data_IF_882309805447
#
_entry.id   IF_882309805447
#
_cell.length_a   1.000
_cell.length_b   1.000
_cell.length_c   1.000
_cell.angle_alpha   90.00
_cell.angle_beta   90.00
_cell.angle_gamma   90.00
#
_symmetry.space_group_name_H-M   'P 1'
#
loop_
_entity.id
_entity.type
_entity.pdbx_description
1 polymer ?
#
# COMPACT_ATOMS: atom_id res chain seq x y z
N UNK A 1 -6.19 2.80 19.98
CA UNK A 1 -4.44 2.49 19.05
C UNK A 1 -4.39 2.08 18.10
N UNK A 2 -4.72 2.68 17.00
CA UNK A 2 -4.45 2.21 15.60
C UNK A 2 -3.28 1.81 15.09
N UNK A 3 -2.49 0.52 15.19
CA UNK A 3 -1.36 0.02 14.70
C UNK A 3 -0.89 -0.51 13.07
N UNK A 4 -0.72 0.86 12.99
CA UNK A 4 -0.38 0.17 11.18
C UNK A 4 1.22 -0.22 11.05
N UNK A 5 1.23 -1.48 11.44
CA UNK A 5 2.83 -2.22 10.90
C UNK A 5 3.37 -1.91 9.41
N UNK A 6 4.17 -0.81 9.59
CA UNK A 6 5.03 -0.78 7.58
C UNK A 6 5.98 -1.90 7.61
N UNK A 7 6.00 -2.82 6.92
CA UNK A 7 7.06 -3.38 6.98
C UNK A 7 7.43 -2.85 5.67
N UNK A 8 8.38 -2.30 5.88
CA UNK A 8 9.29 -1.70 4.55
C UNK A 8 10.66 -2.92 3.83
N UNK A 9 9.79 -3.04 3.08
CA UNK A 9 11.25 -3.72 2.02
C UNK A 9 12.42 -2.38 1.85
N UNK A 10 13.65 -3.24 1.96
CA UNK A 10 14.62 -2.02 1.81
C UNK A 10 14.83 -2.35 0.03
N UNK A 11 14.95 -0.58 -0.20
CA UNK A 11 15.69 -0.42 -1.58
C UNK A 11 17.13 -0.69 -1.98
N UNK A 12 16.98 -1.55 -2.85
CA UNK A 12 18.55 -1.55 -3.31
C UNK A 12 19.69 -0.18 -3.58
N UNK A 13 20.18 0.05 -2.69
CA UNK A 13 21.60 0.80 -3.02
C UNK A 13 21.84 1.12 -4.41
N UNK A 14 21.75 1.79 -5.08
CA UNK A 14 22.06 2.61 -6.82
C UNK A 14 21.12 3.64 -6.90
N UNK A 15 21.48 4.88 -6.92
CA UNK A 15 21.69 6.21 -6.69
C UNK A 15 22.37 7.32 -6.31
N UNK A 16 23.50 7.53 -6.94
CA UNK A 16 24.08 9.22 -6.74
C UNK A 16 23.17 10.22 -6.55
N UNK A 17 23.06 10.61 -5.23
CA UNK A 17 22.82 12.32 -4.86
C UNK A 17 23.56 13.08 -5.68
N UNK A 18 22.42 14.36 -6.04
CA UNK A 18 23.02 15.55 -5.97
C UNK A 18 21.82 15.92 -5.23
N UNK A 19 22.26 16.81 -3.95
CA UNK A 19 21.57 17.62 -3.01
C UNK A 19 21.21 19.06 -3.79
N UNK A 20 20.25 19.08 -4.66
CA UNK A 20 19.59 20.22 -4.94
C UNK A 20 19.20 21.09 -3.72
N UNK A 21 19.47 22.41 -3.58
CA UNK A 21 18.92 22.71 -2.76
C UNK A 21 17.75 23.71 -2.93
N UNK A 22 16.87 23.75 -1.36
CA UNK A 22 15.30 23.81 -1.32
C UNK A 22 15.49 25.41 -2.12
N UNK A 23 14.89 25.55 -3.16
CA UNK A 23 14.34 26.98 -3.13
C UNK A 23 12.76 26.83 -2.84
N UNK A 24 12.52 28.13 -2.45
CA UNK A 24 11.34 28.28 -1.73
C UNK A 24 10.06 28.23 -2.99
N UNK A 25 9.17 27.04 -2.86
CA UNK A 25 7.42 27.33 -2.74
C UNK A 25 7.37 27.97 -4.23
N UNK A 26 7.76 27.97 -5.29
CA UNK A 26 7.36 28.75 -6.66
C UNK A 26 6.64 27.88 -7.73
N UNK A 27 7.66 26.59 -8.02
CA UNK A 27 7.16 25.98 -9.19
C UNK A 27 6.78 24.81 -8.70
N UNK A 28 5.04 23.91 -8.54
CA UNK A 28 4.78 22.79 -8.48
C UNK A 28 4.43 22.13 -9.94
N UNK A 29 5.86 22.16 -10.24
CA UNK A 29 5.88 21.23 -11.20
C UNK A 29 6.65 20.45 -10.63
N UNK A 30 5.32 19.61 -10.05
CA UNK A 30 4.91 17.57 -10.78
C UNK A 30 6.57 17.34 -11.06
N UNK A 31 7.27 16.94 -10.63
CA UNK A 31 8.92 16.50 -11.56
C UNK A 31 8.02 14.72 -11.95
N UNK A 32 7.09 15.19 -13.34
CA UNK A 32 6.10 14.08 -13.91
C UNK A 32 6.60 13.27 -14.77
N UNK A 33 7.08 14.41 -15.91
CA UNK A 33 7.86 13.84 -17.19
C UNK A 33 8.79 12.39 -17.21
N UNK A 34 9.12 12.49 -16.29
CA UNK A 34 10.21 11.20 -16.25
C UNK A 34 10.06 9.80 -15.45
N UNK A 35 9.38 10.14 -15.06
CA UNK A 35 8.72 8.86 -13.69
C UNK A 35 7.46 7.58 -15.12
N UNK A 36 7.81 8.19 -16.16
CA UNK A 36 7.03 6.76 -17.62
C UNK A 36 7.23 5.78 -17.21
N UNK A 37 6.94 4.68 -16.48
CA UNK A 37 7.26 3.46 -16.16
C UNK A 37 7.71 2.95 -14.96
N UNK A 38 7.65 3.18 -13.86
CA UNK A 38 7.77 2.01 -12.60
C UNK A 38 6.63 2.79 -11.87
N UNK A 39 5.70 1.87 -12.32
CA UNK A 39 4.57 1.53 -11.39
C UNK A 39 4.81 1.13 -9.98
N UNK A 40 4.28 1.79 -8.54
CA UNK A 40 4.89 1.20 -7.25
C UNK A 40 3.14 0.45 -6.98
N UNK A 41 3.79 -0.74 -6.37
CA UNK A 41 2.58 -1.72 -6.27
C UNK A 41 2.68 -2.12 -4.47
N UNK A 42 1.56 -1.86 -3.89
CA UNK A 42 1.60 -2.33 -2.71
C UNK A 42 0.81 -3.35 -2.30
N UNK A 43 0.42 -3.97 -1.21
CA UNK A 43 -0.64 -5.19 -0.88
C UNK A 43 -0.69 -4.34 0.44
N UNK A 44 -2.44 -4.50 0.56
CA UNK A 44 -3.11 -4.51 1.83
C UNK A 44 -3.71 -5.72 2.85
N UNK A 45 -2.70 -6.12 3.26
CA UNK A 45 -3.25 -6.85 4.32
C UNK A 45 -4.16 -7.07 5.50
N UNK A 46 -5.28 -7.40 5.14
CA UNK A 46 -6.60 -7.44 5.83
C UNK A 46 -6.68 -8.55 6.64
N UNK A 47 -6.68 -8.15 7.97
CA UNK A 47 -6.96 -8.94 9.04
C UNK A 47 -8.23 -8.85 9.90
N UNK A 48 -8.90 -9.81 10.18
CA UNK A 48 -10.22 -9.63 10.56
C UNK A 48 -10.92 -8.69 11.60
N UNK A 49 -11.90 -7.99 11.70
CA UNK A 49 -12.10 -7.08 12.28
C UNK A 49 -11.21 -5.74 12.04
N UNK A 50 -10.30 -5.90 11.09
CA UNK A 50 -9.40 -4.88 10.52
C UNK A 50 -10.51 -3.01 11.07
N UNK A 51 -9.68 -1.95 11.42
CA UNK A 51 -10.02 -0.82 11.29
C UNK A 51 -10.49 0.01 10.09
N UNK A 52 -11.76 -0.11 9.23
CA UNK A 52 -11.94 0.26 8.15
C UNK A 52 -11.86 1.80 7.55
N UNK A 53 -11.40 2.99 8.95
CA UNK A 53 -11.17 4.10 8.76
C UNK A 53 -10.07 4.36 8.73
N UNK A 54 -8.71 3.52 9.04
CA UNK A 54 -7.90 3.24 9.35
C UNK A 54 -6.84 2.53 7.72
N UNK A 55 -7.43 1.83 6.99
CA UNK A 55 -7.67 0.88 5.66
C UNK A 55 -7.85 2.21 4.73
N UNK A 56 -8.78 2.74 5.15
CA UNK A 56 -9.20 4.12 3.83
C UNK A 56 -8.31 4.96 3.96
N UNK A 57 -7.79 5.26 4.95
CA UNK A 57 -6.67 6.58 5.40
C UNK A 57 -5.90 6.28 4.90
N UNK A 58 -4.94 4.80 4.52
CA UNK A 58 -3.93 4.36 3.79
C UNK A 58 -4.05 4.15 2.23
N UNK A 59 -5.34 3.50 1.85
CA UNK A 59 -5.66 3.70 0.35
C UNK A 59 -5.57 4.73 -0.53
N UNK A 60 -7.01 5.69 0.02
CA UNK A 60 -7.62 6.58 -0.77
C UNK A 60 -6.55 8.06 -1.07
N UNK A 61 -5.42 7.90 -0.14
CA UNK A 61 -4.39 8.80 -1.15
C UNK A 61 -4.14 8.54 -2.24
N UNK A 62 -3.32 6.86 -2.31
CA UNK A 62 -2.84 6.28 -3.54
C UNK A 62 -3.83 6.37 -4.95
N UNK A 63 -5.34 6.54 -4.21
CA UNK A 63 -5.84 6.65 -5.61
C UNK A 63 -5.86 8.19 -5.92
N UNK A 64 -6.17 8.80 -4.84
CA UNK A 64 -6.21 10.41 -4.84
C UNK A 64 -5.20 10.88 -5.91
N UNK A 65 -3.92 10.24 -5.52
CA UNK A 65 -2.93 10.70 -6.36
C UNK A 65 -2.87 10.16 -7.77
N UNK A 66 -3.13 8.85 -8.48
CA UNK A 66 -3.56 8.56 -9.36
C UNK A 66 -4.46 9.54 -10.32
N UNK A 67 -5.00 9.66 -9.62
CA UNK A 67 -6.50 11.06 -10.02
C UNK A 67 -5.80 11.79 -10.42
N UNK A 68 -4.92 12.64 -9.54
CA UNK A 68 -4.51 13.90 -10.37
C UNK A 68 -3.02 13.92 -11.28
N UNK A 69 -2.58 12.97 -10.79
CA UNK A 69 -1.57 12.64 -11.93
C UNK A 69 -2.12 12.25 -13.55
N UNK A 70 -3.39 11.38 -13.26
CA UNK A 70 -3.83 11.46 -14.94
C UNK A 70 -3.44 9.90 -15.04
N UNK A 71 -2.70 8.93 -14.10
CA UNK A 71 -1.97 7.92 -14.69
C UNK A 71 -1.97 7.02 -13.53
N UNK A 72 -2.41 5.68 -13.66
CA UNK A 72 -2.32 4.41 -12.52
C UNK A 72 -0.67 4.67 -12.15
N UNK A 73 -0.11 5.41 -11.04
CA UNK A 73 1.60 5.20 -10.75
C UNK A 73 1.68 4.34 -9.85
N UNK A 74 0.17 4.27 -8.99
CA UNK A 74 -0.03 3.28 -8.05
C UNK A 74 -0.85 2.38 -7.97
N UNK A 75 -0.53 1.03 -7.48
CA UNK A 75 -0.89 0.35 -8.17
C UNK A 75 -1.02 -0.72 -6.59
N UNK A 76 -2.73 -1.28 -6.45
CA UNK A 76 -2.49 -2.11 -4.94
C UNK A 76 -3.58 -3.32 -5.37
N UNK A 77 -3.11 -4.35 -4.19
CA UNK A 77 -3.70 -6.02 -4.19
C UNK A 77 -4.37 -5.90 -2.54
N UNK A 78 -5.55 -6.40 -2.57
CA UNK A 78 -5.72 -6.67 -1.06
C UNK A 78 -5.66 -8.48 -1.17
N UNK A 79 -5.58 -8.55 0.34
CA UNK A 79 -4.70 -9.88 0.57
C UNK A 79 -5.71 -10.11 2.21
N UNK A 80 -5.96 -11.66 2.13
CA UNK A 80 -6.35 -12.14 3.86
C UNK A 80 -5.71 -13.35 3.83
N UNK A 81 -5.71 -13.83 4.99
CA UNK A 81 -5.15 -15.32 5.25
C UNK A 81 -5.37 -16.35 3.98
N UNK A 82 -6.74 -16.64 3.57
CA UNK A 82 -7.25 -17.48 2.82
C UNK A 82 -7.19 -16.84 1.67
N UNK A 83 -7.64 -15.88 1.31
CA UNK A 83 -8.31 -15.14 -0.05
C UNK A 83 -9.78 -15.24 0.28
N UNK A 84 -10.73 -15.30 1.29
CA UNK A 84 -11.95 -15.06 1.40
C UNK A 84 -12.10 -13.44 1.98
N UNK A 85 -13.34 -13.00 1.86
CA UNK A 85 -14.03 -11.37 1.85
C UNK A 85 -13.37 -11.63 3.53
N UNK A 86 -13.08 -9.95 4.26
CA UNK A 86 -12.99 -9.83 5.41
C UNK A 86 -14.04 -8.74 5.77
N UNK A 87 -13.88 -9.39 7.01
CA UNK A 87 -15.17 -8.31 7.90
C UNK A 87 -14.43 -7.19 8.92
N UNK A 88 -14.77 -5.94 8.26
CA UNK A 88 -14.34 -4.83 9.19
C UNK A 88 -14.99 -4.61 10.47
N UNK A 89 -14.57 -3.80 11.13
CA UNK A 89 -14.59 -3.65 12.77
C UNK A 89 -16.08 -2.95 13.14
N UNK A 90 -16.44 -2.66 11.87
CA UNK A 90 -18.10 -2.01 11.52
C UNK A 90 -18.64 -3.07 11.25
N UNK A 91 -18.71 -4.05 10.78
CA UNK A 91 -19.16 -5.22 10.18
C UNK A 91 -19.27 -5.16 8.42
N UNK A 92 -19.02 -4.44 7.54
CA UNK A 92 -18.87 -4.08 6.38
C UNK A 92 -17.71 -5.19 6.04
N UNK A 93 -18.00 -5.95 5.28
CA UNK A 93 -17.18 -7.13 4.21
C UNK A 93 -16.70 -6.73 2.94
N UNK A 94 -15.34 -6.49 3.36
CA UNK A 94 -14.85 -6.30 1.79
C UNK A 94 -14.08 -7.46 1.04
N UNK A 95 -13.95 -7.58 -0.19
CA UNK A 95 -13.55 -8.81 -1.08
C UNK A 95 -11.96 -8.40 -1.42
N UNK A 96 -11.33 -9.54 -1.51
CA UNK A 96 -9.95 -9.73 -1.74
C UNK A 96 -9.51 -10.26 -2.46
N UNK A 97 -8.20 -9.73 -3.01
CA UNK A 97 -8.27 -10.79 -4.85
C UNK A 97 -7.18 -11.24 -4.49
N UNK A 98 -6.44 -11.66 -3.54
CA UNK A 98 -5.58 -13.01 -2.90
C UNK A 98 -5.44 -13.78 -2.07
N UNK A 99 -4.99 -14.59 -1.99
CA UNK A 99 -4.32 -14.88 -0.58
C UNK A 99 -2.97 -14.95 -0.33
N UNK A 100 -2.86 -15.10 1.37
CA UNK A 100 -1.10 -14.29 2.02
C UNK A 100 -0.11 -15.65 1.24
N UNK A 101 -0.97 -16.89 1.01
CA UNK A 101 0.53 -18.08 0.14
C UNK A 101 0.21 -16.97 -1.18
N UNK A 102 -0.66 -16.77 -2.12
CA UNK A 102 -0.46 -16.09 -3.22
C UNK A 102 0.67 -14.93 -2.95
N UNK A 103 0.32 -14.08 -2.58
CA UNK A 103 1.19 -12.84 -1.94
C UNK A 103 2.91 -13.51 -1.76
N UNK A 104 2.79 -14.24 -0.79
CA UNK A 104 4.03 -14.84 -0.53
C UNK A 104 5.20 -15.54 -2.39
N UNK A 105 4.41 -16.14 -2.89
CA UNK A 105 4.27 -17.09 -3.97
C UNK A 105 5.00 -15.65 -4.94
N UNK A 106 4.29 -14.17 -5.09
CA UNK A 106 5.08 -13.09 -5.23
C UNK A 106 6.00 -12.86 -5.55
N UNK A 107 6.84 -12.57 -3.61
CA UNK A 107 7.93 -12.18 -3.33
C UNK A 107 9.39 -12.06 -4.05
N UNK A 108 9.46 -13.22 -4.81
CA UNK A 108 10.53 -13.72 -5.52
C UNK A 108 10.37 -13.38 -7.11
N UNK A 109 8.78 -13.10 -7.50
CA UNK A 109 8.83 -12.66 -8.83
C UNK A 109 8.65 -11.26 -9.57
N UNK A 110 8.19 -10.89 -10.64
CA UNK A 110 8.51 -9.41 -11.23
C UNK A 110 7.29 -8.74 -10.58
N UNK A 111 6.27 -9.50 -9.54
CA UNK A 111 5.19 -8.68 -9.43
C UNK A 111 5.45 -8.38 -7.68
N UNK A 112 6.42 -8.51 -7.18
CA UNK A 112 7.37 -8.08 -6.07
C UNK A 112 6.53 -6.68 -5.73
N UNK A 113 5.49 -6.79 -4.22
CA UNK A 113 4.81 -5.57 -4.03
C UNK A 113 6.21 -4.98 -3.93
N UNK A 114 5.98 -3.38 -3.84
CA UNK A 114 7.15 -2.24 -3.25
C UNK A 114 6.80 -2.03 -1.60
N UNK A 115 5.73 -2.93 -1.43
CA UNK A 115 5.28 -2.62 0.16
C UNK A 115 4.23 -3.43 0.72
N UNK A 116 3.99 -3.95 1.79
CA UNK A 116 3.08 -4.23 2.30
C UNK A 116 2.53 -3.76 3.38
N UNK A 117 1.06 -3.62 3.87
CA UNK A 117 0.98 -2.66 4.74
C UNK A 117 -0.29 -3.66 5.62
N UNK A 118 -0.28 -4.31 6.72
CA UNK A 118 -1.28 -4.85 7.66
C UNK A 118 -2.06 -3.84 8.43
N UNK A 119 -3.60 -3.98 7.79
CA UNK A 119 -4.42 -3.79 8.44
C UNK A 119 -4.87 -4.31 9.64
N UNK A 120 -5.07 -4.19 10.81
CA UNK A 120 -5.48 -4.11 11.60
C UNK A 120 -6.99 -3.84 12.50
N UNK A 121 -7.23 -4.26 13.47
CA UNK A 121 -8.19 -3.58 14.45
C UNK A 121 -8.21 -3.19 15.46
N UNK A 122 -8.25 -2.91 16.96
CA UNK A 122 -8.29 -3.12 18.49
C UNK A 122 -8.40 -4.48 18.92
N UNK A 123 -8.70 -5.49 18.53
CA UNK A 123 -8.95 -6.88 19.10
C UNK A 123 -8.15 -7.61 18.14
N UNK A 124 -7.04 -7.35 17.67
CA UNK A 124 -5.77 -8.48 17.49
C UNK A 124 -5.58 -9.38 17.87
N UNK A 125 -5.54 -9.37 19.70
CA UNK A 125 -5.36 -10.57 20.42
C UNK A 125 -6.55 -11.74 20.62
N UNK A 126 -7.49 -11.53 19.32
CA UNK A 126 -8.27 -12.39 19.96
C UNK A 126 -8.05 -13.64 18.26
N UNK A 127 -7.41 -13.34 17.53
CA UNK A 127 -6.65 -13.77 15.95
C UNK A 127 -5.27 -14.25 16.28
N UNK A 128 -4.72 -14.45 17.41
CA UNK A 128 -4.00 -15.55 17.50
C UNK A 128 -3.51 -16.69 17.58
#
# INVERSE_FOLDING_TARGET
MIYVLIATMRRAPGANGRQDMMDPITDYRCPMASAAGSKHSFVFYLVPEFSMIAFSMAIEPLRLANLMLGVDYYSWRLASSDGGPVSASNGVKVAVDNSLADERAKLTGRDKPDMVLVCSGLNVEKFD
#
